data_IF_346525010401
#
_entry.id   IF_346525010401
#
_cell.length_a   1.000
_cell.length_b   1.000
_cell.length_c   1.000
_cell.angle_alpha   90.00
_cell.angle_beta   90.00
_cell.angle_gamma   90.00
#
_symmetry.space_group_name_H-M   'P 1'
#
loop_
_entity.id
_entity.type
_entity.pdbx_description
1 polymer ?
#
# COMPACT_ATOMS: atom_id res chain seq x y z
N UNK A 1 -25.40 -3.09 -24.13
CA UNK A 1 -26.15 -1.53 -24.04
C UNK A 1 -26.09 -1.42 -22.65
N UNK A 2 -26.26 -1.96 -21.26
CA UNK A 2 -26.10 -1.80 -19.95
C UNK A 2 -24.86 -0.76 -19.88
N UNK A 3 -23.74 -1.08 -20.10
CA UNK A 3 -22.64 -0.10 -19.56
C UNK A 3 -22.61 0.97 -20.10
N UNK A 4 -22.54 1.12 -21.42
CA UNK A 4 -22.46 3.17 -21.87
C UNK A 4 -23.82 3.76 -21.10
N UNK A 5 -24.77 2.72 -20.46
CA UNK A 5 -25.80 3.71 -19.47
C UNK A 5 -25.49 3.74 -18.26
N UNK A 6 -24.53 2.76 -17.82
CA UNK A 6 -23.91 2.79 -16.37
C UNK A 6 -22.65 3.72 -16.36
N UNK A 7 -22.20 4.07 -17.07
CA UNK A 7 -21.11 5.23 -17.72
C UNK A 7 -22.06 7.15 -17.57
N UNK A 8 -23.18 6.70 -18.22
CA UNK A 8 -24.29 7.68 -17.79
C UNK A 8 -24.85 8.52 -17.01
N UNK A 9 -25.22 6.80 -16.54
CA UNK A 9 -25.79 7.15 -14.64
C UNK A 9 -24.50 8.07 -13.86
N UNK A 10 -23.11 7.32 -13.58
CA UNK A 10 -22.05 7.80 -13.04
C UNK A 10 -21.97 9.55 -13.50
N UNK A 11 -21.65 10.34 -14.52
CA UNK A 11 -21.93 11.43 -15.29
C UNK A 11 -23.26 12.35 -14.59
N UNK A 12 -23.76 11.85 -14.70
CA UNK A 12 -25.21 12.78 -14.24
C UNK A 12 -25.08 12.64 -12.54
N UNK A 13 -24.54 11.63 -12.22
CA UNK A 13 -24.04 11.76 -10.55
C UNK A 13 -22.55 12.98 -10.42
N UNK A 14 -22.37 13.56 -11.63
CA UNK A 14 -21.11 14.26 -11.35
C UNK A 14 -19.72 13.92 -11.31
N UNK A 15 -19.78 12.86 -11.68
CA UNK A 15 -18.32 12.33 -11.88
C UNK A 15 -17.13 13.28 -12.84
N UNK A 16 -17.76 13.21 -13.98
CA UNK A 16 -17.18 14.12 -14.81
C UNK A 16 -16.96 15.69 -14.43
N UNK A 17 -17.34 16.36 -13.12
CA UNK A 17 -17.16 17.78 -12.75
C UNK A 17 -18.33 18.35 -13.52
N UNK A 18 -19.31 17.72 -13.94
CA UNK A 18 -20.28 18.32 -14.71
C UNK A 18 -21.95 18.69 -13.58
N UNK A 19 -22.54 19.41 -13.76
CA UNK A 19 -23.95 19.62 -13.13
C UNK A 19 -24.28 18.52 -12.85
N UNK A 20 -24.95 18.09 -10.99
CA UNK A 20 -25.65 16.84 -11.12
C UNK A 20 -26.87 17.05 -11.44
N UNK A 21 -27.57 15.72 -11.92
CA UNK A 21 -28.63 15.59 -12.54
C UNK A 21 -29.84 14.55 -12.05
N UNK A 22 -29.78 14.47 -10.75
CA UNK A 22 -30.44 12.99 -9.90
C UNK A 22 -31.81 12.24 -10.73
N UNK A 23 -32.25 13.10 -11.21
CA UNK A 23 -33.92 12.66 -11.98
C UNK A 23 -33.14 11.87 -13.30
N UNK A 24 -32.58 12.49 -13.95
CA UNK A 24 -31.79 11.69 -15.33
C UNK A 24 -30.89 10.48 -15.29
N UNK A 25 -30.25 10.67 -13.55
CA UNK A 25 -29.33 9.22 -13.02
C UNK A 25 -30.50 8.20 -12.65
N UNK A 26 -31.29 8.21 -12.02
CA UNK A 26 -32.51 7.80 -11.33
C UNK A 26 -33.11 7.15 -13.12
N UNK A 27 -33.61 7.65 -13.73
CA UNK A 27 -34.45 7.51 -14.80
C UNK A 27 -33.36 6.16 -15.51
N UNK A 28 -32.04 6.31 -15.56
CA UNK A 28 -31.09 5.58 -16.08
C UNK A 28 -30.87 4.05 -15.13
N UNK A 29 -30.91 4.50 -13.98
CA UNK A 29 -31.22 3.25 -12.80
C UNK A 29 -32.40 2.33 -12.79
N UNK A 30 -33.65 2.75 -13.33
CA UNK A 30 -34.61 1.96 -13.36
C UNK A 30 -34.37 1.13 -14.81
N UNK A 31 -33.79 1.94 -15.64
CA UNK A 31 -33.75 1.35 -17.21
C UNK A 31 -32.50 -0.12 -17.04
N UNK A 32 -31.66 0.09 -16.11
CA UNK A 32 -30.49 -0.58 -15.86
C UNK A 32 -30.38 -1.31 -15.17
N UNK A 33 -31.12 -1.37 -13.88
CA UNK A 33 -31.00 -1.85 -12.48
C UNK A 33 -30.20 -1.86 -11.93
N UNK A 34 -30.13 -2.13 -10.02
CA UNK A 34 -29.00 -1.91 -9.46
C UNK A 34 -27.95 -2.58 -9.63
N UNK A 35 -28.35 -4.10 -10.24
CA UNK A 35 -27.06 -4.76 -10.20
C UNK A 35 -26.07 -5.35 -11.25
N UNK A 36 -26.33 -3.76 -12.07
CA UNK A 36 -25.44 -4.03 -13.39
C UNK A 36 -24.20 -3.88 -13.06
N UNK A 37 -23.44 -4.59 -13.22
CA UNK A 37 -21.42 -4.07 -13.26
C UNK A 37 -20.82 -3.60 -14.52
N UNK A 38 -20.40 -2.80 -14.12
CA UNK A 38 -18.87 -2.52 -15.51
C UNK A 38 -17.70 -3.47 -15.65
N UNK A 39 -16.72 -3.35 -16.71
CA UNK A 39 -15.63 -3.98 -17.13
C UNK A 39 -14.55 -3.59 -15.79
N UNK A 40 -15.05 -3.24 -14.92
CA UNK A 40 -14.03 -2.48 -13.83
C UNK A 40 -14.39 -2.72 -12.53
N UNK A 41 -15.69 -3.69 -12.83
CA UNK A 41 -16.48 -3.65 -11.08
C UNK A 41 -17.41 -2.86 -10.87
N UNK A 42 -17.55 -1.86 -11.36
CA UNK A 42 -18.18 -0.85 -11.19
C UNK A 42 -19.93 -1.13 -10.87
N UNK A 43 -20.57 -1.24 -9.92
CA UNK A 43 -22.36 -1.07 -9.59
C UNK A 43 -22.85 0.02 -8.99
N UNK A 44 -23.77 0.40 -9.06
CA UNK A 44 -24.90 1.57 -9.24
C UNK A 44 -24.28 2.20 -7.63
N UNK A 45 -24.44 1.42 -6.70
CA UNK A 45 -24.47 1.15 -5.57
C UNK A 45 -22.36 1.70 -5.16
N UNK A 46 -21.90 0.79 -5.73
CA UNK A 46 -20.22 1.66 -5.73
C UNK A 46 -20.36 2.85 -5.92
N UNK A 47 -20.89 3.18 -7.15
CA UNK A 47 -20.67 4.46 -7.65
C UNK A 47 -21.25 5.39 -6.85
N UNK A 48 -22.36 5.56 -6.45
CA UNK A 48 -23.32 6.60 -5.82
C UNK A 48 -22.29 6.52 -4.09
N UNK A 49 -22.31 5.75 -3.65
CA UNK A 49 -20.84 5.07 -2.09
C UNK A 49 -19.71 5.98 -2.22
N UNK A 50 -19.04 6.50 -3.89
CA UNK A 50 -17.73 6.76 -4.13
C UNK A 50 -18.07 8.51 -4.24
N UNK A 51 -19.28 8.27 -4.64
CA UNK A 51 -19.46 10.01 -5.04
C UNK A 51 -19.99 10.74 -3.72
N UNK A 52 -20.52 9.92 -3.49
CA UNK A 52 -21.28 10.61 -1.93
C UNK A 52 -22.37 11.09 -2.09
N UNK A 53 -23.52 10.26 -2.92
CA UNK A 53 -24.68 10.88 -3.69
C UNK A 53 -25.67 10.37 -2.45
N UNK A 54 -25.88 10.55 -1.52
CA UNK A 54 -26.86 10.24 -0.37
C UNK A 54 -28.03 9.59 -1.02
N UNK A 55 -29.16 10.63 -1.61
CA UNK A 55 -30.07 10.01 -1.72
C UNK A 55 -30.48 9.01 -2.82
N UNK A 56 -29.48 9.30 -3.65
CA UNK A 56 -29.32 7.78 -4.93
C UNK A 56 -29.07 6.70 -4.31
N UNK A 57 -27.49 6.79 -3.27
CA UNK A 57 -27.43 5.89 -2.19
C UNK A 57 -28.82 4.73 -1.59
N UNK A 58 -29.33 5.82 -0.98
CA UNK A 58 -30.58 5.67 0.24
C UNK A 58 -31.24 4.19 -0.79
N UNK A 59 -31.99 4.64 -2.01
CA UNK A 59 -32.54 3.79 -2.86
C UNK A 59 -31.64 2.93 -3.50
N UNK A 60 -30.92 3.36 -3.90
CA UNK A 60 -30.37 1.95 -4.22
C UNK A 60 -30.28 1.04 -3.21
N UNK A 61 -29.93 1.25 -1.86
CA UNK A 61 -29.68 0.26 -1.14
C UNK A 61 -30.88 -0.53 -0.34
N UNK A 62 -32.10 0.58 -0.94
CA UNK A 62 -33.77 -0.03 -0.34
C UNK A 62 -34.34 -1.81 -1.73
N UNK A 63 -33.50 -1.55 -2.63
CA UNK A 63 -33.73 -2.30 -4.06
C UNK A 63 -32.69 -3.60 -4.07
N UNK A 64 -31.72 -3.16 -3.53
CA UNK A 64 -30.17 -4.44 -3.55
C UNK A 64 -30.55 -5.30 -2.68
N UNK A 65 -30.16 -6.79 -2.99
CA UNK A 65 -30.68 -7.91 -1.99
C UNK A 65 -28.86 -8.48 -1.24
N UNK A 66 -27.57 -7.49 -1.61
CA UNK A 66 -26.70 -7.72 -1.32
C UNK A 66 -25.53 -6.77 -0.66
N UNK A 67 -25.45 -5.57 0.39
CA UNK A 67 -24.98 -4.28 0.23
C UNK A 67 -23.25 -4.67 0.13
N UNK A 68 -22.63 -5.93 0.01
CA UNK A 68 -21.52 -5.77 0.18
C UNK A 68 -21.45 -6.95 -1.38
N UNK A 69 -22.10 -6.62 -2.58
CA UNK A 69 -21.64 -7.41 -3.41
C UNK A 69 -20.66 -6.71 -4.23
N UNK A 70 -19.78 -7.87 -4.47
CA UNK A 70 -18.69 -7.40 -5.44
C UNK A 70 -18.30 -8.47 -6.73
N UNK A 71 -17.57 -7.84 -7.53
CA UNK A 71 -16.87 -8.71 -8.37
C UNK A 71 -15.78 -8.79 -8.29
N UNK A 72 -15.24 -10.39 -7.95
CA UNK A 72 -13.77 -10.47 -7.63
C UNK A 72 -12.51 -10.19 -9.11
N UNK A 73 -11.74 -10.12 -8.35
CA UNK A 73 -10.48 -9.34 -9.23
C UNK A 73 -10.71 -8.25 -10.23
N UNK A 74 -11.98 -7.34 -9.54
CA UNK A 74 -11.82 -5.68 -10.46
C UNK A 74 -11.18 -4.98 -9.34
N UNK A 75 -11.54 -3.62 -10.06
CA UNK A 75 -10.70 -2.24 -9.24
C UNK A 75 -11.36 -1.86 -8.35
N UNK A 76 -12.76 -1.94 -8.48
CA UNK A 76 -13.53 -1.36 -7.36
C UNK A 76 -14.35 -2.94 -7.34
N UNK A 77 -14.01 -3.19 -5.58
CA UNK A 77 -14.43 -3.94 -5.02
C UNK A 77 -15.36 -4.08 -4.12
N UNK A 78 -15.84 -2.90 -3.73
CA UNK A 78 -17.30 -2.77 -2.30
C UNK A 78 -17.65 -1.59 -2.59
N UNK A 79 -18.43 -0.83 -2.10
CA UNK A 79 -19.44 0.31 -1.76
C UNK A 79 -18.74 0.84 -0.30
N UNK A 80 -18.25 -0.21 0.48
CA UNK A 80 -18.33 0.67 2.06
C UNK A 80 -16.44 0.44 1.63
N UNK A 81 -15.93 0.31 1.48
CA UNK A 81 -14.08 0.30 0.46
C UNK A 81 -13.75 1.88 0.21
N UNK A 82 -14.67 1.94 -0.92
CA UNK A 82 -14.57 3.56 -1.82
C UNK A 82 -15.37 4.65 -1.41
N UNK A 83 -16.37 4.58 -0.83
CA UNK A 83 -16.72 5.16 0.72
C UNK A 83 -15.79 5.72 1.25
N UNK A 84 -15.19 5.07 2.19
CA UNK A 84 -14.45 5.23 3.74
C UNK A 84 -12.80 5.63 2.36
N UNK A 85 -12.06 5.45 0.82
CA UNK A 85 -11.22 5.61 0.41
C UNK A 85 -11.54 6.99 0.24
N UNK A 86 -12.71 7.28 -0.36
CA UNK A 86 -13.57 8.79 -1.09
C UNK A 86 -13.94 9.49 0.10
N UNK A 87 -14.07 8.98 1.52
CA UNK A 87 -14.23 9.83 2.92
C UNK A 87 -15.68 10.24 2.54
N UNK A 88 -16.49 9.77 2.51
CA UNK A 88 -18.00 9.86 1.99
C UNK A 88 -18.74 9.45 3.71
N UNK A 89 -18.62 10.51 4.42
CA UNK A 89 -18.80 10.00 5.71
C UNK A 89 -21.08 9.83 6.10
N UNK A 90 -21.66 10.26 5.01
CA UNK A 90 -22.95 10.12 4.95
C UNK A 90 -23.10 8.46 4.44
N UNK A 91 -22.39 8.51 3.35
CA UNK A 91 -22.43 7.15 2.81
C UNK A 91 -22.06 5.98 3.49
N UNK A 92 -20.53 6.14 4.19
CA UNK A 92 -20.19 5.30 4.87
C UNK A 92 -21.28 4.55 6.30
N UNK A 93 -22.18 5.73 6.73
CA UNK A 93 -23.31 5.47 7.92
C UNK A 93 -23.95 4.80 7.40
N UNK A 94 -24.95 4.91 6.17
CA UNK A 94 -25.90 4.62 5.55
C UNK A 94 -25.73 3.08 4.90
N UNK A 95 -24.38 2.96 4.39
CA UNK A 95 -23.85 1.22 4.64
C UNK A 95 -23.65 0.35 5.68
N UNK A 96 -23.23 1.13 6.64
CA UNK A 96 -23.23 0.14 8.32
C UNK A 96 -24.22 -0.12 8.69
N UNK A 97 -25.24 1.06 8.09
CA UNK A 97 -26.76 0.82 8.56
C UNK A 97 -27.93 -0.53 8.08
N UNK A 98 -27.08 -0.83 6.57
CA UNK A 98 -27.69 -1.56 5.64
C UNK A 98 -26.94 -2.78 6.05
N UNK A 99 -26.31 -2.94 6.77
CA UNK A 99 -25.39 -4.20 7.66
C UNK A 99 -24.09 -4.50 6.13
N UNK A 100 -23.52 -3.60 5.87
CA UNK A 100 -22.01 -3.95 5.40
C UNK A 100 -21.20 -4.54 6.05
N UNK A 101 -20.12 -5.64 5.68
CA UNK A 101 -18.91 -5.50 6.42
C UNK A 101 -17.87 -5.04 7.07
N UNK A 102 -18.00 -4.40 7.84
CA UNK A 102 -16.70 -3.53 9.11
C UNK A 102 -15.89 -3.97 8.35
N UNK A 103 -15.16 -5.71 8.20
CA UNK A 103 -13.70 -5.73 8.68
C UNK A 103 -13.42 -6.47 7.27
N UNK A 104 -14.51 -5.94 6.39
CA UNK A 104 -14.14 -6.62 5.21
C UNK A 104 -12.55 -6.09 4.32
N UNK A 105 -11.99 -7.16 3.01
CA UNK A 105 -10.57 -6.20 2.72
C UNK A 105 -10.52 -6.65 1.50
N UNK A 106 -9.91 -5.45 0.75
CA UNK A 106 -9.61 -5.27 -0.76
C UNK A 106 -8.58 -6.16 -1.11
N UNK A 107 -8.34 -6.57 -2.45
CA UNK A 107 -6.86 -7.46 -2.75
C UNK A 107 -5.75 -7.26 -2.35
N UNK A 108 -5.37 -5.91 -1.34
CA UNK A 108 -4.40 -5.52 -0.70
C UNK A 108 -4.45 -5.81 0.67
N UNK A 109 -5.50 -6.65 1.18
CA UNK A 109 -5.95 -6.02 2.53
C UNK A 109 -5.90 -5.66 3.45
N UNK A 110 -6.73 -4.78 2.73
CA UNK A 110 -7.01 -3.44 3.82
C UNK A 110 -8.06 -3.28 3.69
N UNK A 111 -8.53 -2.75 4.81
CA UNK A 111 -10.43 -2.77 5.77
C UNK A 111 -10.49 -1.29 5.58
N UNK A 112 -12.39 -1.24 5.45
CA UNK A 112 -12.70 0.42 5.76
C UNK A 112 -11.50 1.35 6.25
N UNK A 113 -11.42 0.89 7.44
CA UNK A 113 -10.47 2.02 8.37
C UNK A 113 -9.15 2.16 7.65
N UNK A 114 -8.68 1.72 7.48
CA UNK A 114 -7.23 1.43 6.75
C UNK A 114 -7.83 2.47 5.26
N UNK A 115 -8.44 2.27 4.76
CA UNK A 115 -8.86 2.96 3.12
C UNK A 115 -8.74 4.72 3.33
N UNK A 116 -9.25 4.79 4.54
CA UNK A 116 -9.78 6.07 4.85
C UNK A 116 -8.66 6.79 4.99
N UNK A 117 -7.01 6.51 5.62
CA UNK A 117 -6.34 7.02 5.58
C UNK A 117 -5.39 6.96 4.23
N UNK A 118 -6.11 6.63 2.65
CA UNK A 118 -4.51 6.09 1.65
C UNK A 118 -4.83 7.25 0.97
N UNK A 119 -5.85 8.30 1.51
CA UNK A 119 -6.03 9.62 0.82
C UNK A 119 -5.21 11.00 1.51
N UNK A 120 -5.29 11.85 0.49
CA UNK A 120 -4.39 13.31 1.06
C UNK A 120 -5.48 14.65 0.63
N UNK A 121 -6.39 14.58 0.45
CA UNK A 121 -7.07 15.85 -0.20
C UNK A 121 -8.22 15.95 0.96
N UNK A 122 -8.61 15.19 1.51
CA UNK A 122 -9.62 15.90 2.84
C UNK A 122 -9.22 15.28 4.36
N UNK A 123 -10.10 15.30 4.98
CA UNK A 123 -9.48 14.75 6.83
C UNK A 123 -10.23 13.93 7.33
N UNK A 124 -9.52 12.73 7.15
CA UNK A 124 -10.00 11.06 7.88
C UNK A 124 -10.45 11.02 8.76
N UNK A 125 -10.25 12.15 9.97
CA UNK A 125 -10.79 11.54 11.17
C UNK A 125 -11.92 11.79 11.46
N UNK A 126 -12.86 12.45 10.89
CA UNK A 126 -14.66 12.34 11.32
C UNK A 126 -14.79 11.05 10.70
N UNK A 127 -14.03 10.50 9.42
CA UNK A 127 -14.28 8.71 9.25
C UNK A 127 -14.13 7.85 10.30
N UNK A 128 -12.62 8.05 10.84
CA UNK A 128 -12.12 6.90 11.27
C UNK A 128 -12.88 6.85 12.81
N UNK A 129 -12.99 8.25 13.41
CA UNK A 129 -13.77 8.26 14.48
C UNK A 129 -15.20 7.66 14.39
N UNK A 130 -16.06 7.85 13.66
CA UNK A 130 -16.74 6.94 13.11
C UNK A 130 -16.93 5.27 13.24
N UNK A 131 -16.10 5.01 12.39
CA UNK A 131 -16.14 3.57 12.21
C UNK A 131 -15.22 2.59 13.50
N UNK A 132 -14.44 3.67 14.33
CA UNK A 132 -14.06 2.89 15.45
C UNK A 132 -15.16 3.12 16.30
N UNK A 133 -16.32 3.71 16.35
CA UNK A 133 -17.31 3.90 17.27
C UNK A 133 -18.39 2.97 16.55
N UNK A 134 -17.88 2.53 15.79
CA UNK A 134 -18.90 1.25 14.94
C UNK A 134 -18.36 -0.30 15.35
N UNK A 135 -17.02 -0.20 15.97
CA UNK A 135 -16.56 -1.27 16.16
C UNK A 135 -15.26 -1.80 15.48
N UNK A 136 -14.78 -0.94 14.34
CA UNK A 136 -13.72 -1.45 13.76
C UNK A 136 -12.50 -1.51 14.11
N UNK A 137 -11.66 -2.24 13.74
CA UNK A 137 -10.78 -3.04 14.27
C UNK A 137 -9.31 -2.17 14.07
N UNK A 138 -8.71 -1.33 15.27
CA UNK A 138 -7.15 -0.86 14.48
C UNK A 138 -6.34 -1.46 14.34
N UNK A 139 -6.30 -2.23 13.40
CA UNK A 139 -5.06 -3.10 13.08
C UNK A 139 -3.76 -2.63 12.85
N UNK A 140 -2.51 -3.48 12.62
CA UNK A 140 -1.17 -3.34 12.14
C UNK A 140 -0.90 -2.61 10.96
N UNK A 141 -1.92 -2.46 10.34
CA UNK A 141 -1.88 -2.49 8.91
C UNK A 141 -2.94 -1.05 9.02
N UNK A 142 -3.37 -0.35 9.88
CA UNK A 142 -4.05 0.51 10.15
C UNK A 142 -3.30 1.49 10.50
N UNK A 143 -2.98 1.05 11.43
CA UNK A 143 -1.98 1.72 12.18
C UNK A 143 -0.55 2.40 11.71
N UNK A 144 -0.25 1.21 10.41
CA UNK A 144 0.86 1.55 9.35
C UNK A 144 0.34 2.46 8.02
N UNK A 145 -0.57 2.12 8.06
CA UNK A 145 -1.49 4.07 6.70
C UNK A 145 -1.68 4.61 7.31
N UNK A 146 -2.35 4.89 8.39
CA UNK A 146 -2.64 6.04 9.39
C UNK A 146 -1.40 6.84 10.07
N UNK A 147 0.05 6.15 10.40
CA UNK A 147 0.52 6.53 10.59
C UNK A 147 1.62 7.35 9.22
N UNK A 148 1.55 7.00 8.01
CA UNK A 148 2.25 7.22 6.67
C UNK A 148 1.44 8.18 6.21
N UNK A 149 0.09 8.87 6.56
CA UNK A 149 -0.64 9.48 6.58
C UNK A 149 0.09 10.70 6.88
N UNK A 150 -0.25 10.89 7.53
CA UNK A 150 0.20 11.89 8.93
C UNK A 150 0.25 11.05 10.55
N UNK A 151 1.42 10.85 11.14
CA UNK A 151 2.09 10.22 12.18
C UNK A 151 1.15 11.74 13.38
N UNK A 152 1.44 12.25 13.29
CA UNK A 152 1.09 13.41 14.39
C UNK A 152 -0.23 12.90 15.25
N UNK A 153 -1.25 13.85 13.95
CA UNK A 153 -2.65 13.69 13.84
C UNK A 153 -2.66 12.12 13.98
N UNK A 154 -2.54 11.05 13.13
CA UNK A 154 -3.19 9.94 13.56
C UNK A 154 -3.06 9.34 14.74
N UNK A 155 -1.63 9.71 15.67
CA UNK A 155 -1.41 9.62 16.83
C UNK A 155 -2.68 10.26 17.99
N UNK A 156 -2.52 11.43 17.54
CA UNK A 156 -3.44 12.37 18.14
C UNK A 156 -4.93 12.15 18.50
N UNK A 157 -5.14 11.25 16.69
CA UNK A 157 -7.07 10.14 16.74
C UNK A 157 -6.68 9.39 17.48
N UNK A 158 -5.62 8.57 17.55
CA UNK A 158 -5.59 7.38 18.62
C UNK A 158 -5.79 8.13 20.44
N UNK A 159 -4.89 8.70 20.79
CA UNK A 159 -4.79 9.81 21.91
C UNK A 159 -6.29 10.50 22.47
N UNK A 160 -7.27 10.77 21.60
CA UNK A 160 -8.09 11.73 21.66
C UNK A 160 -9.42 10.38 21.81
N UNK A 161 -9.58 9.32 21.45
CA UNK A 161 -10.67 8.40 21.80
C UNK A 161 -10.67 7.72 23.50
N UNK A 162 -11.74 8.63 24.21
CA UNK A 162 -12.23 8.01 25.51
C UNK A 162 -12.73 6.10 25.53
N UNK A 163 -12.01 5.80 24.62
CA UNK A 163 -12.21 4.00 23.84
C UNK A 163 -11.06 3.23 24.95
N UNK A 164 -10.89 3.40 26.40
CA UNK A 164 -10.11 2.67 27.57
C UNK A 164 -11.25 1.78 28.15
N UNK A 165 -12.02 0.57 29.01
CA UNK A 165 -12.29 0.15 29.61
C UNK A 165 -10.68 0.09 30.52
N UNK A 166 -10.15 0.96 31.70
CA UNK A 166 -8.93 0.64 32.47
C UNK A 166 -7.56 0.46 31.67
N UNK A 167 -6.52 1.37 32.07
CA UNK A 167 -5.40 1.67 31.78
C UNK A 167 -4.71 0.17 31.07
N UNK A 168 -4.41 0.02 30.21
CA UNK A 168 -3.37 -0.85 29.90
C UNK A 168 -2.48 0.68 30.04
N UNK A 169 -1.80 0.38 30.74
CA UNK A 169 -0.27 1.20 30.75
C UNK A 169 0.16 0.58 30.10
N UNK A 170 -0.03 1.32 28.35
CA UNK A 170 1.37 0.64 27.38
C UNK A 170 2.82 1.33 27.93
N UNK A 171 2.73 0.67 28.83
CA UNK A 171 4.57 0.66 29.01
C UNK A 171 4.84 0.26 27.42
N UNK A 172 5.10 1.58 26.98
CA UNK A 172 6.16 1.10 25.44
C UNK A 172 7.22 0.64 26.19
N UNK A 173 7.41 -0.56 26.17
CA UNK A 173 8.47 -1.67 26.22
C UNK A 173 8.89 -1.18 24.58
N UNK A 174 9.60 -0.38 24.20
CA UNK A 174 10.12 -0.19 22.59
C UNK A 174 10.36 -1.82 23.10
N UNK A 175 9.82 -2.36 22.26
CA UNK A 175 10.38 -3.56 22.00
C UNK A 175 11.77 -3.68 21.15
N UNK A 176 12.63 -3.31 22.18
CA UNK A 176 14.04 -3.04 21.62
C UNK A 176 14.60 -3.60 20.51
N UNK A 177 14.42 -3.10 19.18
CA UNK A 177 14.62 -3.57 18.06
C UNK A 177 15.66 -4.85 18.33
N UNK A 178 16.07 -5.99 18.15
CA UNK A 178 16.92 -6.62 18.88
C UNK A 178 18.04 -5.69 18.18
N UNK A 179 19.25 -6.29 19.21
CA UNK A 179 20.83 -5.19 18.62
C UNK A 179 20.73 -6.32 16.89
N UNK A 180 21.12 -5.67 16.19
CA UNK A 180 20.91 -5.82 14.81
C UNK A 180 22.55 -6.44 14.33
N UNK A 181 23.00 -7.34 14.62
CA UNK A 181 24.17 -7.59 14.92
C UNK A 181 24.22 -8.52 13.71
N UNK A 182 25.44 -9.39 13.36
CA UNK A 182 25.44 -10.55 11.95
C UNK A 182 24.65 -11.89 12.66
N UNK A 183 25.21 -11.91 14.18
CA UNK A 183 24.65 -13.25 14.57
C UNK A 183 22.97 -13.35 14.83
N UNK A 184 22.28 -12.32 14.68
CA UNK A 184 21.22 -11.83 14.58
C UNK A 184 20.03 -12.29 12.95
N UNK A 185 21.17 -11.53 11.97
CA UNK A 185 21.14 -12.08 10.81
C UNK A 185 20.60 -13.38 10.16
N UNK A 186 22.29 -14.13 10.44
CA UNK A 186 22.44 -15.63 10.61
C UNK A 186 21.27 -16.49 10.99
N UNK A 187 21.19 -15.99 12.37
CA UNK A 187 19.69 -16.93 12.92
C UNK A 187 18.47 -16.54 11.98
N UNK A 188 18.21 -15.72 11.89
CA UNK A 188 16.87 -15.03 11.30
C UNK A 188 16.59 -15.40 9.76
N UNK A 189 17.61 -15.45 9.12
CA UNK A 189 17.92 -16.42 7.85
C UNK A 189 17.41 -18.16 7.91
N UNK A 190 17.58 -18.35 9.02
CA UNK A 190 17.98 -20.23 9.15
C UNK A 190 16.48 -19.90 9.74
N UNK A 191 15.37 -19.33 9.84
CA UNK A 191 14.14 -19.73 10.24
C UNK A 191 13.52 -18.82 9.11
N UNK A 192 13.80 -18.46 7.77
CA UNK A 192 12.95 -17.99 7.27
C UNK A 192 12.37 -16.76 7.08
N UNK A 193 13.07 -15.86 8.18
CA UNK A 193 12.41 -14.34 8.32
C UNK A 193 12.92 -13.70 7.33
N UNK A 194 13.32 -13.76 5.76
CA UNK A 194 13.65 -13.05 5.03
C UNK A 194 13.22 -11.68 4.99
N UNK A 195 11.76 -11.34 4.72
CA UNK A 195 11.04 -10.11 4.85
C UNK A 195 11.05 -9.30 6.32
N UNK A 196 11.16 -9.93 7.62
CA UNK A 196 11.11 -8.98 8.87
C UNK A 196 13.18 -8.60 9.27
N UNK A 197 13.75 -9.54 8.41
CA UNK A 197 15.71 -9.21 8.54
C UNK A 197 15.52 -8.20 7.64
N UNK A 198 15.12 -8.30 5.85
CA UNK A 198 15.51 -6.95 5.53
C UNK A 198 14.75 -5.95 6.33
N UNK A 199 13.51 -5.60 6.76
CA UNK A 199 13.02 -4.76 7.42
C UNK A 199 13.80 -3.87 8.49
N UNK A 200 14.00 -4.57 9.27
CA UNK A 200 15.34 -4.38 10.43
C UNK A 200 16.35 -4.10 9.88
N UNK A 201 16.98 -4.35 9.00
CA UNK A 201 18.48 -3.79 8.43
C UNK A 201 17.98 -2.50 8.08
N UNK A 202 16.88 -2.33 6.78
CA UNK A 202 16.08 -1.10 6.62
C UNK A 202 16.20 -0.06 7.46
N UNK A 203 15.09 -0.63 8.71
CA UNK A 203 15.06 0.40 9.97
C UNK A 203 16.28 0.74 10.97
N UNK A 204 17.25 -0.22 10.89
CA UNK A 204 18.07 0.06 11.13
C UNK A 204 19.87 1.20 10.75
N UNK A 205 19.86 0.24 9.48
CA UNK A 205 21.31 0.83 8.88
C UNK A 205 21.05 1.81 7.68
N UNK A 206 19.69 2.25 7.42
CA UNK A 206 19.21 2.86 6.11
C UNK A 206 18.71 4.13 6.87
N UNK A 207 19.80 5.06 6.36
CA UNK A 207 19.34 6.76 6.15
C UNK A 207 18.03 7.34 5.96
N UNK A 208 17.35 8.02 6.80
CA UNK A 208 16.34 8.84 5.88
C UNK A 208 16.86 9.55 5.01
N UNK A 209 17.68 9.91 4.43
CA UNK A 209 18.30 10.98 3.10
C UNK A 209 20.41 10.39 3.18
N UNK A 210 20.64 10.34 1.90
CA UNK A 210 21.76 10.64 1.66
C UNK A 210 22.18 8.52 1.83
N UNK A 211 23.30 8.56 1.19
CA UNK A 211 23.88 6.93 1.63
C UNK A 211 24.27 6.68 2.74
N UNK A 212 23.64 5.26 2.97
CA UNK A 212 24.10 4.50 4.17
C UNK A 212 25.85 4.28 4.57
N UNK A 213 25.59 4.45 5.67
CA UNK A 213 27.25 4.23 6.57
C UNK A 213 27.63 2.97 6.61
N UNK A 214 26.81 1.55 5.68
CA UNK A 214 26.94 0.15 6.00
C UNK A 214 27.04 -0.15 4.72
N UNK A 215 27.60 -1.59 3.92
CA UNK A 215 27.15 -2.06 2.69
C UNK A 215 25.93 -2.73 2.91
N UNK A 216 25.62 -2.86 3.96
CA UNK A 216 24.17 -4.03 4.15
C UNK A 216 22.99 -2.96 4.20
N UNK A 217 23.47 -1.68 4.98
CA UNK A 217 22.50 -0.63 4.41
C UNK A 217 21.95 -0.28 2.90
N UNK A 218 23.66 0.06 2.59
CA UNK A 218 22.99 0.64 1.00
C UNK A 218 23.05 -0.55 -0.17
N UNK A 219 22.83 -1.66 0.03
CA UNK A 219 22.37 -2.54 -0.84
C UNK A 219 21.13 -2.87 -0.56
N UNK A 220 20.29 -2.31 0.81
CA UNK A 220 18.67 -2.30 0.96
C UNK A 220 18.49 -1.25 0.27
N UNK A 221 19.23 -0.29 0.57
CA UNK A 221 19.28 1.46 -0.04
C UNK A 221 19.01 1.71 -1.81
N UNK A 222 19.67 0.84 -2.43
CA UNK A 222 19.64 0.47 -4.05
C UNK A 222 18.76 -0.20 -4.61
N UNK A 223 18.40 -1.31 -4.07
CA UNK A 223 17.36 -1.96 -4.22
C UNK A 223 15.93 -1.88 -4.31
N UNK A 224 15.73 -0.63 -3.01
CA UNK A 224 14.22 0.07 -2.82
C UNK A 224 14.21 1.60 -4.04
N UNK A 225 15.65 2.02 -3.71
CA UNK A 225 15.42 3.09 -4.78
C UNK A 225 14.99 3.11 -6.47
N UNK A 226 15.67 1.76 -6.88
CA UNK A 226 15.47 0.85 -7.95
C UNK A 226 13.86 0.78 -7.90
N UNK A 227 13.22 0.54 -7.08
CA UNK A 227 11.76 -0.55 -7.15
C UNK A 227 11.02 0.60 -7.36
N UNK A 228 11.21 2.23 -5.94
CA UNK A 228 10.44 3.02 -6.32
C UNK A 228 11.04 3.91 -7.83
N UNK A 229 11.56 4.21 -8.07
CA UNK A 229 11.61 4.64 -9.72
C UNK A 229 11.10 3.80 -10.74
N UNK A 230 10.95 2.37 -10.54
CA UNK A 230 9.89 1.77 -11.48
C UNK A 230 8.88 1.87 -11.22
N UNK A 231 7.68 1.94 -9.96
CA UNK A 231 6.63 1.54 -9.75
C UNK A 231 5.62 3.04 -9.66
N UNK A 232 7.05 4.06 -9.31
CA UNK A 232 5.77 5.63 -8.95
C UNK A 232 5.92 6.10 -10.41
N UNK A 233 6.94 6.00 -11.25
CA UNK A 233 6.79 7.13 -12.40
C UNK A 233 7.44 5.98 -13.54
N UNK A 234 7.63 4.76 -14.05
CA UNK A 234 8.10 3.91 -14.85
C UNK A 234 9.43 3.76 -15.37
N UNK A 235 10.29 4.40 -14.32
CA UNK A 235 11.68 4.55 -15.11
C UNK A 235 12.16 6.14 -15.27
N UNK A 236 11.07 7.19 -15.22
CA UNK A 236 11.17 8.47 -15.44
C UNK A 236 12.65 8.75 -15.98
N UNK A 237 12.98 8.80 -14.26
CA UNK A 237 14.56 9.23 -14.07
C UNK A 237 15.59 8.64 -13.78
N UNK A 238 15.06 7.28 -14.35
CA UNK A 238 16.68 6.54 -14.77
C UNK A 238 17.47 6.76 -15.19
N UNK A 239 18.63 6.70 -14.93
CA UNK A 239 19.90 7.61 -15.48
C UNK A 239 21.55 6.74 -14.59
N UNK A 240 22.06 6.78 -15.72
CA UNK A 240 23.19 5.70 -15.30
C UNK A 240 24.06 5.82 -14.75
N UNK A 241 24.13 7.58 -14.38
CA UNK A 241 25.41 7.85 -13.17
C UNK A 241 24.09 7.83 -11.81
N UNK A 242 22.96 7.28 -11.81
CA UNK A 242 21.98 7.05 -10.74
C UNK A 242 22.08 5.36 -10.15
N UNK A 243 20.89 5.43 -11.13
CA UNK A 243 20.43 4.00 -11.14
C UNK A 243 21.68 3.05 -11.50
N UNK A 244 21.97 3.30 -12.41
CA UNK A 244 22.76 2.01 -12.97
C UNK A 244 24.21 2.23 -12.35
N UNK A 245 24.63 3.39 -11.64
CA UNK A 245 25.48 3.05 -10.44
C UNK A 245 24.83 2.26 -8.92
N UNK A 246 23.69 1.90 -8.96
CA UNK A 246 23.12 1.02 -7.88
C UNK A 246 22.97 -0.08 -8.50
N UNK A 247 22.30 -0.50 -9.87
CA UNK A 247 22.96 -1.72 -10.17
C UNK A 247 24.37 -2.35 -10.06
N UNK A 248 24.94 -1.49 -10.45
CA UNK A 248 26.52 -1.81 -10.68
C UNK A 248 27.08 -1.97 -8.87
N UNK A 249 26.47 -1.29 -8.37
CA UNK A 249 26.65 -1.64 -6.51
C UNK A 249 26.09 -2.76 -5.97
N UNK A 250 24.73 -3.15 -6.54
CA UNK A 250 24.43 -4.61 -6.16
C UNK A 250 25.26 -5.53 -6.78
N UNK A 251 25.55 -5.46 -8.05
CA UNK A 251 26.32 -6.48 -9.00
C UNK A 251 27.91 -6.74 -8.13
N UNK A 252 28.44 -6.02 -8.05
CA UNK A 252 29.17 -6.01 -7.44
C UNK A 252 29.36 -6.74 -5.80
N UNK A 253 28.29 -6.69 -5.06
CA UNK A 253 28.54 -7.64 -3.71
C UNK A 253 27.94 -8.32 -3.73
N UNK A 254 26.49 -8.89 -4.69
CA UNK A 254 25.48 -10.15 -4.98
C UNK A 254 26.14 -10.77 -6.21
N UNK A 255 26.97 -10.75 -6.58
CA UNK A 255 27.89 -11.76 -7.61
C UNK A 255 29.35 -11.76 -7.25
N UNK A 256 30.25 -10.56 -7.94
CA UNK A 256 31.58 -10.41 -7.91
C UNK A 256 32.11 -10.91 -6.75
N UNK A 257 31.62 -10.11 -5.30
CA UNK A 257 32.22 -10.95 -4.28
C UNK A 257 31.18 -11.32 -3.25
N UNK A 258 30.31 -12.05 -3.36
CA UNK A 258 29.54 -12.65 -2.78
C UNK A 258 29.42 -14.15 -2.11
N UNK A 259 30.64 -14.92 -3.22
CA UNK A 259 30.79 -16.54 -2.30
C UNK A 259 29.60 -17.32 -2.63
N UNK A 260 28.56 -16.82 -3.39
CA UNK A 260 27.15 -17.61 -3.84
C UNK A 260 27.76 -18.55 -4.85
N UNK A 261 26.65 -19.28 -4.81
CA UNK A 261 27.08 -21.00 -6.12
C UNK A 261 26.64 -19.92 -7.39
N UNK A 262 26.81 -20.77 -8.54
CA UNK A 262 27.30 -20.05 -10.13
C UNK A 262 25.78 -19.94 -10.51
N UNK A 263 25.07 -20.74 -10.02
CA UNK A 263 23.47 -20.72 -10.53
C UNK A 263 22.85 -19.85 -9.83
N UNK A 264 23.12 -19.13 -8.72
CA UNK A 264 22.45 -18.32 -8.06
C UNK A 264 23.01 -17.41 -8.77
N UNK A 265 24.28 -16.97 -8.68
CA UNK A 265 24.64 -15.56 -8.96
C UNK A 265 24.23 -15.46 -11.01
N UNK A 266 24.55 -16.37 -11.59
CA UNK A 266 23.11 -16.64 -12.62
C UNK A 266 21.86 -16.04 -12.67
N UNK A 267 21.31 -16.29 -11.78
CA UNK A 267 20.15 -15.80 -11.45
C UNK A 267 19.76 -14.21 -10.99
N UNK A 268 20.79 -13.65 -9.83
CA UNK A 268 21.11 -12.70 -9.74
C UNK A 268 21.05 -11.66 -10.69
N UNK A 269 22.10 -11.93 -11.69
CA UNK A 269 23.09 -11.49 -13.00
C UNK A 269 21.72 -10.64 -13.63
N UNK A 270 20.63 -12.10 -14.05
CA UNK A 270 19.47 -12.05 -14.94
C UNK A 270 18.47 -10.94 -14.21
N UNK A 271 17.88 -10.92 -13.38
CA UNK A 271 17.33 -10.56 -12.22
C UNK A 271 18.11 -8.41 -12.13
N UNK A 272 19.08 -8.32 -12.02
CA UNK A 272 20.09 -6.80 -12.14
C UNK A 272 19.99 -6.14 -13.17
N UNK A 273 19.94 -7.29 -14.57
CA UNK A 273 19.97 -6.58 -16.05
C UNK A 273 18.49 -6.22 -16.28
N UNK A 274 17.79 -6.81 -15.76
CA UNK A 274 16.00 -6.64 -16.27
C UNK A 274 15.81 -5.54 -15.55
N UNK A 275 16.75 -4.95 -14.13
CA UNK A 275 16.21 -3.47 -13.51
C UNK A 275 17.25 -2.62 -14.27
N UNK A 276 18.14 -2.68 -14.95
CA UNK A 276 18.75 -2.02 -15.59
C UNK A 276 18.48 -1.25 -17.14
N UNK A 277 17.62 -1.78 -17.08
CA UNK A 277 16.58 -1.32 -18.59
C UNK A 277 15.42 0.13 -18.07
N UNK A 278 16.34 1.60 -18.61
CA UNK A 278 15.52 2.35 -18.12
C UNK A 278 14.21 2.04 -18.64
N UNK A 279 14.02 1.39 -20.72
CA UNK A 279 12.72 1.42 -21.25
C UNK A 279 11.95 0.66 -21.04
N UNK A 280 12.14 -0.35 -20.13
CA UNK A 280 11.48 -1.34 -19.41
C UNK A 280 11.59 -1.75 -18.37
N UNK A 281 10.71 -0.43 -17.52
CA UNK A 281 10.44 -1.00 -15.83
C UNK A 281 10.19 -2.09 -15.81
N UNK A 282 10.60 -2.66 -14.75
CA UNK A 282 10.11 -4.05 -13.53
C UNK A 282 9.28 -3.83 -12.58
N UNK A 283 8.01 -3.71 -12.88
CA UNK A 283 6.91 -3.36 -11.42
C UNK A 283 6.48 -4.18 -10.53
N UNK A 284 6.92 -5.17 -10.81
CA UNK A 284 5.43 -6.58 -10.06
C UNK A 284 7.52 -6.52 -8.70
N UNK A 285 6.33 -6.71 -7.57
CA UNK A 285 7.51 -6.99 -6.30
C UNK A 285 8.41 -8.18 -6.61
N UNK A 286 8.12 -8.88 -7.27
CA UNK A 286 8.57 -10.36 -6.67
C UNK A 286 10.50 -10.36 -7.60
N UNK A 287 10.45 -9.97 -8.53
CA UNK A 287 12.07 -9.78 -8.43
C UNK A 287 12.68 -8.61 -7.49
N UNK A 288 12.56 -7.53 -7.23
CA UNK A 288 12.76 -7.04 -6.11
C UNK A 288 13.26 -7.37 -4.86
N UNK A 289 11.69 -8.18 -3.87
CA UNK A 289 11.78 -9.17 -3.50
C UNK A 289 13.20 -10.30 -3.14
N UNK A 290 12.85 -10.83 -4.41
CA UNK A 290 14.33 -11.88 -4.69
C UNK A 290 15.81 -11.21 -4.63
N UNK A 291 16.03 -10.31 -5.33
CA UNK A 291 16.92 -9.18 -4.96
C UNK A 291 17.39 -9.32 -3.02
N UNK A 292 16.02 -8.49 -2.72
CA UNK A 292 16.20 -8.25 -1.26
C UNK A 292 16.76 -9.80 -0.72
N UNK A 293 15.66 -10.51 -0.83
CA UNK A 293 16.54 -11.91 -0.35
C UNK A 293 17.56 -12.58 -0.31
N UNK A 294 18.49 -11.98 -1.44
CA UNK A 294 19.97 -12.01 -1.65
C UNK A 294 20.98 -11.54 -0.90
N UNK A 295 20.26 -9.98 -0.47
CA UNK A 295 20.68 -8.85 0.11
C UNK A 295 20.89 -9.96 1.67
N UNK A 296 19.82 -10.12 2.12
CA UNK A 296 20.13 -10.99 2.98
C UNK A 296 20.65 -12.04 3.44
N UNK A 297 20.68 -13.34 2.15
CA UNK A 297 21.55 -13.82 2.49
C UNK A 297 23.21 -13.66 2.50
N UNK A 298 23.23 -12.33 1.44
CA UNK A 298 24.70 -12.16 1.65
C UNK A 298 25.57 -10.99 2.98
N UNK A 299 24.31 -10.59 3.73
CA UNK A 299 24.01 -10.24 4.81
C UNK A 299 24.85 -11.20 6.01
N UNK A 300 24.28 -12.86 5.62
CA UNK A 300 24.38 -13.56 6.67
C UNK A 300 25.59 -14.27 6.57
N UNK A 301 26.11 -14.22 5.73
CA UNK A 301 27.78 -14.54 5.45
C UNK A 301 28.52 -13.99 6.02
N UNK A 302 28.68 -12.58 6.15
CA UNK A 302 29.45 -11.35 6.55
C UNK A 302 29.54 -12.18 7.89
N UNK A 303 30.96 -11.56 8.59
CA UNK A 303 31.40 -11.62 10.10
C UNK A 303 30.90 -10.13 10.98
N UNK A 304 31.12 -9.29 10.53
CA UNK A 304 30.85 -7.76 11.03
C UNK A 304 30.12 -6.75 9.98
N UNK A 305 29.42 -5.51 10.99
CA UNK A 305 28.43 -4.68 9.58
C UNK A 305 30.36 -4.50 8.48
N UNK A 306 29.72 -4.04 7.61
CA UNK A 306 31.05 -3.63 6.90
C UNK A 306 31.04 -2.07 6.19
N UNK A 307 31.74 -1.24 6.88
CA UNK A 307 31.79 0.23 6.49
C UNK A 307 31.57 0.26 4.94
N UNK A 308 30.39 1.28 4.58
CA UNK A 308 30.31 1.77 3.19
C UNK A 308 31.05 2.75 2.75
N UNK A 309 32.02 3.11 1.67
CA UNK A 309 32.37 4.16 1.36
C UNK A 309 31.86 4.96 0.05
N UNK A 310 30.82 5.43 0.71
CA UNK A 310 30.27 6.96 0.02
C UNK A 310 30.66 7.30 -1.04
N UNK A 311 29.75 6.97 -2.13
CA UNK A 311 30.36 7.11 -4.15
C UNK A 311 29.90 8.31 -4.06
N UNK A 312 30.52 9.40 -4.03
CA UNK A 312 30.53 10.90 -4.29
C UNK A 312 30.22 11.46 -5.78
N UNK A 313 29.99 10.34 -6.78
CA UNK A 313 29.74 10.50 -8.26
C UNK A 313 28.36 10.49 -7.93
N UNK A 314 27.60 9.75 -7.11
CA UNK A 314 26.26 8.76 -7.17
C UNK A 314 25.14 10.15 -6.95
N UNK A 315 24.30 11.01 -7.52
CA UNK A 315 23.73 12.08 -7.84
C UNK A 315 21.97 11.32 -8.11
N UNK A 316 21.32 11.19 -6.99
CA UNK A 316 20.29 10.14 -6.65
C UNK A 316 19.99 11.04 -5.81
#
# INVERSE_FOLDING_TARGET
MSKKKLDTFKNHLGYDGKKINEEKAWAILEEIGVNVVSDTGETPLIIAAYLGRVETLKRIINEVEDVDFKMPGKIMESALLEACAQRRLESIRLLIEAGAELEQQDKYGLTPLAKIFTNVFSDPIPCAVYLVGQGAKITDRVIKVGSSWNAEKFNAFLGGQDIVPAAVEVSVEKKTLPSLDIAYIHHSVNKGNYFETAKLIWQKLVPKSGQAETVQGELLRAVEKLRDEAQRNGNGNFHENCHGILVAYLRKYLTEESGFEREIIAGIDEDLDKLSSKGRPYTDDDLYDRITNRIVDWCAQQTALISHVKNMALYC
#
